data_IF_981079691135
#
_entry.id   IF_981079691135
#
_cell.length_a   1.000
_cell.length_b   1.000
_cell.length_c   1.000
_cell.angle_alpha   90.00
_cell.angle_beta   90.00
_cell.angle_gamma   90.00
#
_symmetry.space_group_name_H-M   'P 1'
#
loop_
_entity.id
_entity.type
_entity.pdbx_description
1 polymer ?
#
# COMPACT_ATOMS: atom_id res chain seq x y z
N UNK A 1 -6.88 -20.10 8.01
CA UNK A 1 -5.84 -19.04 7.84
C UNK A 1 -5.31 -19.29 6.14
N UNK A 2 -5.19 -18.20 5.89
CA UNK A 2 -4.62 -18.21 4.09
C UNK A 2 -3.04 -18.82 4.04
N UNK A 3 -2.38 -18.86 4.84
CA UNK A 3 -0.87 -18.73 5.26
C UNK A 3 -0.35 -20.13 4.29
N UNK A 4 -1.34 -21.07 3.97
CA UNK A 4 -0.79 -22.34 3.42
C UNK A 4 -1.09 -21.96 1.94
N UNK A 5 -1.56 -21.50 1.09
CA UNK A 5 -2.02 -20.79 0.09
C UNK A 5 -0.76 -19.76 -0.53
N UNK A 6 -0.62 -19.08 0.21
CA UNK A 6 0.17 -17.78 0.35
C UNK A 6 1.86 -18.20 0.31
N UNK A 7 2.17 -19.62 1.35
CA UNK A 7 4.00 -19.90 0.88
C UNK A 7 3.57 -21.27 -0.24
N UNK A 8 2.92 -21.72 -0.65
CA UNK A 8 2.38 -22.55 -1.67
C UNK A 8 3.13 -21.84 -2.83
N UNK A 9 2.26 -20.52 -3.15
CA UNK A 9 2.42 -19.29 -4.44
C UNK A 9 4.26 -19.04 -4.24
N UNK A 10 4.16 -18.85 -3.12
CA UNK A 10 5.64 -17.80 -3.43
C UNK A 10 6.63 -18.97 -3.42
N UNK A 11 6.74 -20.35 -2.95
CA UNK A 11 7.32 -21.19 -3.49
C UNK A 11 7.08 -21.54 -4.94
N UNK A 12 6.05 -21.44 -5.44
CA UNK A 12 5.66 -21.65 -7.24
C UNK A 12 6.46 -20.61 -7.77
N UNK A 13 6.40 -19.87 -7.46
CA UNK A 13 7.12 -18.96 -8.41
C UNK A 13 8.74 -18.92 -8.21
N UNK A 14 9.21 -19.30 -6.83
CA UNK A 14 10.80 -19.63 -6.84
C UNK A 14 11.01 -20.63 -7.87
N UNK A 15 9.95 -21.87 -7.76
CA UNK A 15 10.18 -23.00 -8.74
C UNK A 15 10.58 -23.08 -10.18
N UNK A 16 9.25 -21.80 -10.70
CA UNK A 16 9.43 -21.39 -11.79
C UNK A 16 10.81 -20.51 -12.46
N UNK A 17 11.73 -20.40 -11.74
CA UNK A 17 12.82 -19.38 -11.85
C UNK A 17 12.38 -18.01 -11.22
N UNK A 18 11.87 -17.47 -10.69
CA UNK A 18 11.96 -15.97 -10.58
C UNK A 18 12.46 -15.79 -9.93
N UNK A 19 13.10 -14.86 -9.82
CA UNK A 19 14.29 -14.25 -8.81
C UNK A 19 14.25 -12.86 -7.85
N UNK A 20 12.65 -12.59 -7.87
CA UNK A 20 12.22 -11.77 -6.86
C UNK A 20 10.74 -11.63 -6.91
N UNK A 21 10.03 -11.38 -5.90
CA UNK A 21 8.58 -11.92 -5.40
C UNK A 21 8.33 -10.30 -5.25
N UNK A 22 7.22 -9.57 -5.40
CA UNK A 22 6.33 -8.75 -5.41
C UNK A 22 5.08 -9.25 -4.97
N UNK A 23 4.43 -8.21 -3.90
CA UNK A 23 2.83 -8.72 -3.59
C UNK A 23 2.24 -7.56 -3.50
N UNK A 24 1.22 -7.57 -4.86
CA UNK A 24 0.44 -6.47 -5.14
C UNK A 24 -0.75 -6.17 -3.88
N UNK A 25 -0.35 -6.51 -2.53
CA UNK A 25 -1.97 -6.41 -1.96
C UNK A 25 -0.98 -5.62 -0.64
N UNK A 26 -2.12 -5.07 -0.06
CA UNK A 26 -1.17 -4.29 1.64
C UNK A 26 -1.77 -5.41 2.25
N UNK A 27 -2.55 -6.24 2.73
CA UNK A 27 -2.92 -6.75 4.13
C UNK A 27 -2.52 -7.83 3.93
N UNK A 28 -1.96 -8.45 2.95
CA UNK A 28 -1.02 -9.96 2.98
C UNK A 28 0.46 -9.95 3.46
N UNK A 29 0.56 -8.73 3.82
CA UNK A 29 1.90 -8.23 4.04
C UNK A 29 2.26 -8.56 5.78
N UNK A 30 1.15 -8.90 5.92
CA UNK A 30 0.65 -9.45 7.48
C UNK A 30 1.56 -10.79 7.60
N UNK A 31 1.55 -11.27 6.54
CA UNK A 31 2.50 -12.31 6.45
C UNK A 31 3.47 -12.76 5.85
N UNK A 32 3.95 -11.53 5.61
CA UNK A 32 5.10 -11.57 4.88
C UNK A 32 6.32 -12.30 5.28
N UNK A 33 6.63 -12.65 6.90
CA UNK A 33 7.88 -13.49 7.63
C UNK A 33 7.36 -14.94 7.41
N UNK A 34 6.14 -15.11 6.98
CA UNK A 34 5.84 -16.75 6.60
C UNK A 34 5.95 -17.02 5.52
N UNK A 35 6.24 -16.10 4.13
CA UNK A 35 6.19 -15.95 2.46
C UNK A 35 7.44 -16.34 2.63
N UNK A 36 8.56 -15.20 3.24
CA UNK A 36 10.06 -15.19 3.49
C UNK A 36 10.28 -16.49 3.96
N UNK A 37 10.58 -16.88 4.72
CA UNK A 37 11.31 -18.16 5.18
C UNK A 37 10.71 -19.31 4.14
N UNK A 38 9.89 -19.02 3.60
CA UNK A 38 9.72 -20.32 2.37
C UNK A 38 10.45 -20.39 1.41
N UNK A 39 10.84 -19.53 0.92
CA UNK A 39 11.61 -19.09 0.02
C UNK A 39 13.10 -18.41 0.14
N UNK A 40 14.09 -18.85 -1.05
CA UNK A 40 15.39 -17.97 -0.94
C UNK A 40 15.82 -16.71 -1.46
N UNK A 41 15.04 -16.41 -2.57
CA UNK A 41 14.58 -15.22 -3.06
C UNK A 41 13.96 -14.25 -2.32
N UNK A 42 14.56 -13.25 -2.76
CA UNK A 42 14.05 -11.58 -1.87
C UNK A 42 12.60 -11.77 -2.10
N UNK A 43 11.34 -11.44 -1.02
CA UNK A 43 10.23 -11.19 -1.23
C UNK A 43 10.15 -9.61 -0.82
N UNK A 44 9.71 -8.76 -1.79
CA UNK A 44 9.90 -7.18 -1.28
C UNK A 44 8.58 -6.91 -0.12
N UNK A 45 8.52 -6.09 0.53
CA UNK A 45 7.72 -5.20 1.62
C UNK A 45 7.06 -4.27 1.12
N UNK A 46 6.22 -4.05 0.84
CA UNK A 46 5.14 -2.50 -0.23
C UNK A 46 5.28 -1.37 0.71
N UNK A 47 4.77 -1.90 2.08
CA UNK A 47 4.62 -1.23 2.94
C UNK A 47 5.70 -0.15 3.72
N UNK A 48 7.07 -1.21 3.51
CA UNK A 48 8.42 -0.69 3.93
C UNK A 48 9.06 0.32 2.73
N UNK A 49 8.93 -0.08 1.67
CA UNK A 49 9.18 0.34 0.82
C UNK A 49 8.16 1.96 0.39
N UNK A 50 7.20 1.55 1.05
CA UNK A 50 6.00 3.13 0.55
C UNK A 50 6.21 4.32 1.77
N UNK A 51 6.73 3.82 3.21
CA UNK A 51 7.31 4.49 4.69
C UNK A 51 8.48 4.85 4.01
N UNK A 52 9.74 4.43 3.40
CA UNK A 52 10.96 4.96 2.64
C UNK A 52 11.20 5.85 1.65
N UNK A 53 9.34 6.05 0.99
CA UNK A 53 9.38 6.83 -0.19
C UNK A 53 9.18 7.89 0.42
N UNK A 54 8.04 7.97 1.40
CA UNK A 54 7.18 9.16 1.82
C UNK A 54 8.81 9.77 2.79
N UNK A 55 9.74 9.12 3.53
CA UNK A 55 10.35 9.62 4.14
C UNK A 55 11.63 10.29 3.65
N UNK A 56 12.05 10.29 2.39
CA UNK A 56 13.21 10.44 1.42
C UNK A 56 11.81 11.50 0.36
N UNK A 57 11.51 11.61 -0.02
CA UNK A 57 10.84 12.72 -0.62
C UNK A 57 10.20 13.66 0.09
N UNK A 58 9.40 13.34 1.28
CA UNK A 58 9.03 14.12 2.10
C UNK A 58 9.81 14.59 2.95
N UNK A 59 10.85 14.54 3.49
CA UNK A 59 11.33 14.51 5.07
C UNK A 59 11.03 15.46 5.86
N UNK A 60 10.06 16.51 5.56
CA UNK A 60 9.57 17.46 6.45
C UNK A 60 7.90 16.74 7.06
N UNK A 61 7.37 15.99 6.19
CA UNK A 61 6.22 15.58 6.85
C UNK A 61 6.39 14.78 7.73
N UNK A 62 4.81 15.38 8.74
CA UNK A 62 4.75 14.46 10.02
C UNK A 62 3.72 14.12 10.01
N UNK A 63 2.63 14.31 9.54
CA UNK A 63 1.05 13.72 9.37
C UNK A 63 0.73 13.02 8.05
N UNK A 64 1.02 11.77 8.36
CA UNK A 64 0.15 11.34 7.02
C UNK A 64 -1.36 10.44 7.07
N UNK A 65 -2.22 10.90 5.71
CA UNK A 65 -3.09 10.43 5.41
C UNK A 65 -2.86 9.25 4.85
N UNK A 66 -3.89 7.85 5.65
CA UNK A 66 -3.39 6.64 5.07
C UNK A 66 -5.16 5.99 4.33
N UNK A 67 -5.41 5.93 3.01
CA UNK A 67 -6.22 5.39 2.67
C UNK A 67 -6.27 3.95 2.34
N UNK A 68 -6.83 2.83 2.86
CA UNK A 68 -6.72 1.44 3.35
C UNK A 68 -7.84 0.80 3.41
N UNK A 69 -7.90 -0.42 2.98
CA UNK A 69 -8.69 -1.25 3.99
C UNK A 69 -8.64 -1.45 5.79
N UNK A 70 -9.68 -1.76 5.93
CA UNK A 70 -9.96 -2.45 7.84
C UNK A 70 -8.83 -3.16 7.98
N UNK A 71 -9.17 -4.22 6.82
CA UNK A 71 -7.51 -5.51 6.88
C UNK A 71 -6.30 -4.74 7.10
N UNK A 72 -6.09 -3.85 6.28
CA UNK A 72 -5.13 -3.69 6.28
C UNK A 72 -4.62 -2.11 8.06
N UNK A 73 -5.49 -1.82 8.16
CA UNK A 73 -5.45 -0.96 9.36
C UNK A 73 -5.36 -1.72 10.47
N UNK A 74 -6.42 -3.17 10.29
CA UNK A 74 -6.20 -3.69 11.62
C UNK A 74 -4.77 -4.32 11.68
N UNK A 75 -4.07 -4.65 10.84
CA UNK A 75 -2.67 -5.58 10.98
C UNK A 75 -1.63 -4.26 11.91
N UNK A 76 -1.88 -2.97 11.74
CA UNK A 76 -1.10 -1.88 12.28
C UNK A 76 0.39 -1.83 11.73
N UNK A 77 0.62 -2.22 10.49
CA UNK A 77 1.91 -2.26 9.74
C UNK A 77 2.79 -1.16 9.14
N UNK A 78 1.63 -0.14 8.69
CA UNK A 78 1.60 1.21 8.43
C UNK A 78 1.84 2.07 9.58
N UNK A 79 1.31 1.73 10.84
CA UNK A 79 1.42 2.39 11.68
C UNK A 79 2.93 2.12 12.50
N UNK A 80 3.43 1.38 12.62
CA UNK A 80 4.86 0.93 12.66
C UNK A 80 5.98 1.49 11.94
N UNK A 81 6.08 0.97 10.83
CA UNK A 81 6.84 1.57 9.39
C UNK A 81 7.11 2.74 9.58
N UNK A 82 5.70 3.61 9.57
CA UNK A 82 5.56 5.34 9.71
C UNK A 82 6.23 5.35 11.21
N UNK A 83 5.76 4.98 12.30
CA UNK A 83 6.32 5.50 13.73
C UNK A 83 7.68 5.20 13.69
N UNK A 84 8.31 4.34 13.24
CA UNK A 84 9.80 4.07 12.95
C UNK A 84 10.40 5.14 12.24
N UNK A 85 9.91 6.09 11.26
CA UNK A 85 10.51 7.27 10.75
C UNK A 85 10.08 8.64 11.43
N UNK A 86 9.37 8.71 12.46
CA UNK A 86 9.21 9.60 12.69
C UNK A 86 7.95 10.19 12.39
N UNK A 87 7.21 9.89 11.54
CA UNK A 87 5.45 9.76 11.20
C UNK A 87 4.51 9.07 11.71
N UNK A 88 3.60 10.39 11.79
CA UNK A 88 2.29 9.87 12.13
C UNK A 88 1.52 9.42 11.41
N UNK A 89 0.38 8.73 11.31
CA UNK A 89 -0.98 8.02 10.39
C UNK A 89 -1.88 9.01 10.97
N UNK A 90 -2.84 9.47 9.62
CA UNK A 90 -4.08 10.16 10.15
C UNK A 90 -4.87 9.37 9.40
N UNK A 91 -6.12 8.63 9.71
CA UNK A 91 -6.84 7.93 9.43
C UNK A 91 -8.05 8.76 8.87
N UNK A 92 -8.78 8.17 7.97
CA UNK A 92 -10.31 8.88 7.64
C UNK A 92 -11.17 8.71 9.26
N UNK A 93 -12.45 9.39 9.33
CA UNK A 93 -13.11 8.60 10.09
C UNK A 93 -14.09 8.01 10.46
N UNK A 94 -14.77 7.02 11.34
CA UNK A 94 -14.73 5.93 10.80
C UNK A 94 -15.97 6.02 10.26
N UNK A 95 -17.12 6.76 9.89
CA UNK A 95 -17.70 6.79 8.87
C UNK A 95 -17.61 6.68 7.70
N UNK A 96 -16.89 7.75 7.29
CA UNK A 96 -15.54 7.81 6.36
C UNK A 96 -15.15 6.91 5.77
N UNK A 97 -14.20 5.95 6.66
CA UNK A 97 -13.95 5.14 6.33
C UNK A 97 -14.79 3.85 6.00
N UNK A 98 -16.13 3.68 6.50
CA UNK A 98 -17.36 2.60 6.00
C UNK A 98 -17.77 2.84 4.44
N UNK A 99 -18.41 4.43 4.69
CA UNK A 99 -19.20 4.23 3.23
C UNK A 99 -18.72 4.86 2.21
N UNK A 100 -16.77 5.08 2.62
CA UNK A 100 -16.64 6.17 1.41
C UNK A 100 -15.02 4.73 1.01
N UNK A 101 -13.91 4.59 1.70
CA UNK A 101 -13.07 3.88 1.54
C UNK A 101 -13.34 2.69 1.22
N UNK A 102 -13.75 1.74 2.15
CA UNK A 102 -14.16 0.29 2.21
C UNK A 102 -15.36 0.12 0.99
N UNK A 103 -16.21 1.09 0.90
CA UNK A 103 -17.50 1.09 0.05
C UNK A 103 -16.49 1.50 -1.87
N UNK A 104 -16.20 2.06 -1.42
CA UNK A 104 -14.92 2.58 -3.20
C UNK A 104 -14.22 1.14 -3.22
N UNK A 105 -13.61 0.58 -2.08
CA UNK A 105 -12.39 -0.61 -2.34
C UNK A 105 -13.34 -1.43 -2.95
N UNK A 106 -14.67 -2.04 -2.06
CA UNK A 106 -15.57 -3.47 -3.08
C UNK A 106 -15.94 -2.88 -4.01
N UNK A 107 -16.21 -1.62 -4.08
CA UNK A 107 -16.79 -1.52 -5.47
C UNK A 107 -16.24 -1.39 -6.73
N UNK A 108 -14.67 -1.36 -6.95
CA UNK A 108 -13.68 -1.19 -7.86
C UNK A 108 -13.39 -3.19 -7.81
N UNK A 109 -13.37 -3.95 -6.66
CA UNK A 109 -13.44 -5.42 -6.49
C UNK A 109 -14.30 -5.99 -7.73
N UNK A 110 -16.17 -5.36 -7.57
CA UNK A 110 -16.58 -5.46 -8.22
C UNK A 110 -17.26 -5.32 -9.92
N UNK A 111 -16.17 -4.83 -10.43
CA UNK A 111 -16.13 -3.71 -11.38
C UNK A 111 -17.01 -2.71 -11.46
N UNK A 112 -17.46 -2.39 -10.85
CA UNK A 112 -18.32 -1.02 -10.24
C UNK A 112 -17.97 0.05 -10.97
N UNK A 113 -18.94 1.13 -11.02
CA UNK A 113 -18.42 2.70 -11.79
C UNK A 113 -17.71 3.04 -10.94
N UNK A 114 -16.33 3.56 -11.88
CA UNK A 114 -15.13 4.20 -11.35
C UNK A 114 -15.15 5.60 -11.01
N UNK A 115 -16.00 6.40 -11.55
CA UNK A 115 -16.29 7.85 -11.46
C UNK A 115 -17.33 7.91 -9.95
N UNK A 116 -18.11 7.02 -9.32
CA UNK A 116 -18.77 6.63 -8.30
C UNK A 116 -17.65 6.45 -7.24
N UNK A 117 -16.53 5.44 -7.28
CA UNK A 117 -15.55 5.62 -6.55
C UNK A 117 -14.75 6.26 -6.32
N UNK A 118 -14.40 7.33 -7.25
CA UNK A 118 -13.71 8.25 -7.38
C UNK A 118 -14.13 9.17 -6.68
N UNK A 119 -15.64 9.85 -6.56
CA UNK A 119 -16.08 10.62 -5.37
C UNK A 119 -16.14 10.21 -4.23
N UNK A 120 -15.94 9.14 -3.95
CA UNK A 120 -16.16 8.73 -2.84
C UNK A 120 -14.74 8.52 -1.87
N UNK A 121 -13.62 8.60 -2.96
CA UNK A 121 -12.20 8.67 -2.60
C UNK A 121 -11.55 9.99 -1.99
N UNK A 122 -12.24 10.83 -2.93
CA UNK A 122 -12.43 12.27 -2.91
C UNK A 122 -12.36 12.66 -1.86
N UNK A 123 -14.08 12.35 -1.11
CA UNK A 123 -14.11 12.77 0.16
C UNK A 123 -13.72 12.26 1.11
N UNK A 124 -12.79 10.66 0.85
CA UNK A 124 -12.26 10.46 1.84
C UNK A 124 -10.42 11.06 1.89
N UNK A 125 -10.53 11.59 0.61
CA UNK A 125 -8.91 12.30 0.57
C UNK A 125 -8.76 13.73 1.47
N UNK A 126 -10.64 14.62 1.45
CA UNK A 126 -10.87 15.87 1.95
C UNK A 126 -10.65 15.35 3.20
N UNK A 127 -10.95 13.92 3.93
CA UNK A 127 -11.51 13.92 5.49
C UNK A 127 -10.10 14.28 6.21
N UNK A 128 -9.14 13.22 5.42
CA UNK A 128 -7.39 13.16 6.19
C UNK A 128 -6.64 14.57 6.09
N UNK A 129 -6.86 15.40 4.56
CA UNK A 129 -6.18 16.52 4.55
C UNK A 129 -7.21 17.36 5.82
N UNK A 130 -8.26 17.88 5.52
CA UNK A 130 -9.05 18.59 6.69
C UNK A 130 -8.33 18.18 8.42
N UNK A 131 -7.94 16.99 8.72
CA UNK A 131 -7.17 16.19 9.48
C UNK A 131 -5.54 16.88 9.81
N UNK A 132 -5.47 17.29 8.77
CA UNK A 132 -4.31 18.06 8.66
C UNK A 132 -3.24 16.55 8.23
N UNK A 133 -3.13 15.86 7.35
CA UNK A 133 -2.27 15.26 6.42
C UNK A 133 -1.67 16.00 5.17
N UNK A 134 -0.13 15.60 5.35
CA UNK A 134 0.94 16.33 4.86
C UNK A 134 1.03 15.69 3.61
N UNK A 135 0.80 14.25 2.91
CA UNK A 135 1.18 13.37 2.11
C UNK A 135 -0.36 12.51 2.29
N UNK A 136 -0.85 11.76 1.10
CA UNK A 136 -1.88 10.70 1.82
C UNK A 136 -1.22 9.66 0.81
N UNK A 137 -1.43 8.27 1.50
CA UNK A 137 -1.01 6.96 1.16
C UNK A 137 -1.75 6.10 0.14
N UNK A 138 -1.92 5.90 -0.17
CA UNK A 138 -3.10 5.01 -1.04
C UNK A 138 -2.81 3.81 -0.73
N UNK A 139 -2.96 2.74 0.66
CA UNK A 139 -2.45 1.81 1.21
C UNK A 139 -3.48 0.63 0.33
N UNK A 140 -3.98 0.83 -0.53
CA UNK A 140 -5.00 -0.73 -1.40
C UNK A 140 -4.91 -0.33 -2.50
N UNK A 141 -4.66 -1.44 -3.17
CA UNK A 141 -4.19 -1.61 -4.61
C UNK A 141 -5.20 -1.23 -5.59
N UNK A 142 -6.47 -1.66 -5.36
CA UNK A 142 -7.66 -0.72 -5.61
C UNK A 142 -7.41 0.50 -6.25
N UNK A 143 -7.66 1.32 -4.45
CA UNK A 143 -7.87 2.62 -4.31
C UNK A 143 -7.17 4.06 -5.72
N UNK A 144 -5.56 3.24 -5.91
CA UNK A 144 -5.41 3.84 -7.18
C UNK A 144 -5.88 3.72 -8.82
N UNK A 145 -6.82 2.77 -8.65
CA UNK A 145 -7.61 2.51 -9.96
C UNK A 145 -8.58 3.58 -10.06
N UNK A 146 -8.99 4.26 -9.03
CA UNK A 146 -10.30 5.46 -8.91
C UNK A 146 -9.98 6.83 -8.70
N UNK A 147 -8.84 7.16 -7.46
CA UNK A 147 -8.22 7.83 -6.81
C UNK A 147 -7.74 9.53 -7.94
N UNK A 148 -8.22 10.22 -7.88
CA UNK A 148 -7.96 11.14 -8.74
C UNK A 148 -7.06 11.82 -8.07
N UNK A 149 -5.54 11.91 -8.10
CA UNK A 149 -4.18 12.79 -7.36
C UNK A 149 -4.53 14.10 -7.73
N UNK A 150 -5.24 14.69 -9.04
CA UNK A 150 -5.23 16.44 -9.61
C UNK A 150 -6.49 16.91 -8.21
N UNK A 151 -7.08 16.22 -7.78
CA UNK A 151 -8.06 16.71 -6.66
C UNK A 151 -7.18 16.77 -5.69
N UNK A 152 -6.24 16.15 -5.11
CA UNK A 152 -5.75 16.14 -3.83
C UNK A 152 -4.98 17.55 -3.64
N UNK A 153 -5.11 18.16 -2.45
CA UNK A 153 -4.52 19.24 -2.04
C UNK A 153 -2.62 18.86 -1.27
N UNK A 154 -2.69 18.06 -1.23
CA UNK A 154 -1.24 17.47 -0.88
C UNK A 154 -0.74 16.45 -1.78
N UNK A 155 0.60 16.11 -1.54
CA UNK A 155 0.96 14.97 -2.32
C UNK A 155 0.49 13.74 -2.42
N UNK A 156 0.29 12.79 -2.98
CA UNK A 156 0.00 11.72 -3.31
C UNK A 156 1.25 10.38 -3.87
N UNK A 157 1.13 9.41 -2.42
CA UNK A 157 2.01 8.21 -2.62
C UNK A 157 0.94 7.22 -2.94
N UNK A 158 1.39 6.26 -4.22
CA UNK A 158 0.66 5.21 -4.90
C UNK A 158 1.13 3.94 -4.25
N UNK A 159 0.77 2.88 -3.06
CA UNK A 159 1.64 1.92 -2.75
C UNK A 159 2.16 1.22 -3.96
N UNK A 160 1.20 0.97 -4.64
CA UNK A 160 1.55 -0.44 -6.09
C UNK A 160 2.69 0.58 -7.12
N UNK A 161 2.55 1.45 -7.10
CA UNK A 161 3.52 2.41 -7.72
C UNK A 161 4.80 2.23 -7.14
N UNK A 162 5.10 2.30 -5.94
CA UNK A 162 6.38 2.21 -4.89
C UNK A 162 6.52 0.66 -5.20
N UNK A 163 5.90 -0.53 -4.93
CA UNK A 163 6.05 -1.85 -5.42
C UNK A 163 6.67 -2.35 -6.88
N UNK A 164 6.46 -1.15 -7.60
CA UNK A 164 6.95 -1.70 -9.23
C UNK A 164 8.55 -0.63 -9.32
N UNK A 165 7.97 -0.18 -8.65
CA UNK A 165 9.32 1.02 -8.54
C UNK A 165 10.59 0.14 -7.81
N UNK A 166 10.35 -0.18 -6.72
CA UNK A 166 10.80 -1.31 -6.14
C UNK A 166 11.39 -2.39 -6.66
N UNK A 167 10.51 -3.38 -7.45
CA UNK A 167 10.86 -4.16 -8.04
C UNK A 167 11.69 -4.15 -9.25
N UNK A 168 11.53 -2.74 -10.01
CA UNK A 168 12.59 -3.09 -11.08
C UNK A 168 13.71 -2.62 -10.96
N UNK A 169 14.16 -1.48 -9.41
CA UNK A 169 15.47 -1.36 -8.84
C UNK A 169 15.79 -2.32 -8.01
N UNK A 170 15.10 -3.52 -7.87
CA UNK A 170 16.19 -4.55 -7.20
C UNK A 170 16.64 -5.52 -8.60
N UNK A 171 15.09 -5.88 -9.53
CA UNK A 171 15.93 -6.68 -10.90
C UNK A 171 17.57 -5.73 -11.26
N UNK A 172 17.22 -4.35 -11.33
CA UNK A 172 18.67 -4.05 -12.08
C UNK A 172 19.63 -4.09 -10.84
N UNK A 173 19.68 -4.25 -9.42
CA UNK A 173 20.61 -4.44 -8.43
C UNK A 173 21.27 -5.84 -9.00
N UNK A 174 20.49 -6.88 -9.16
CA UNK A 174 20.47 -8.12 -8.74
C UNK A 174 21.64 -8.40 -10.21
N UNK A 175 20.87 -7.91 -11.39
CA UNK A 175 21.65 -8.25 -12.91
C UNK A 175 23.18 -7.34 -12.48
N UNK A 176 23.65 -6.18 -11.95
CA UNK A 176 24.51 -5.90 -11.72
C UNK A 176 25.94 -6.25 -11.06
N UNK A 177 25.03 -7.96 -10.16
CA UNK A 177 25.85 -8.38 -9.35
C UNK A 177 26.49 -9.68 -9.98
N UNK A 178 25.71 -10.43 -11.33
CA UNK A 178 26.24 -11.30 -12.06
C UNK A 178 26.76 -10.99 -13.17
#
# INVERSE_FOLDING_TARGET
>A
SIIPYLVEGTTRLEKAGASLIALPCNTVHFFHDDMQRAVKIPVLHMIRETADVVARNHPNARRIGLLASDGTVATGLYEREFSARGMKLVYPDEAIQKDCVMKAIYGIKAGGDKQASEELLFTAGQNVEHKGAEVIVLGCTEIPLAFNPRRASVPVVNATRVLAEAAIREYFQEAKKQ
#
